data_IF_907491578669
#
_entry.id   IF_907491578669
#
_cell.length_a   1.000
_cell.length_b   1.000
_cell.length_c   1.000
_cell.angle_alpha   90.00
_cell.angle_beta   90.00
_cell.angle_gamma   90.00
#
_symmetry.space_group_name_H-M   'P 1'
#
loop_
_entity.id
_entity.type
_entity.pdbx_description
1 polymer ?
#
# COMPACT_ATOMS: atom_id res chain seq x y z
N UNK A 1 24.63 -78.07 -39.10
CA UNK A 1 23.24 -78.15 -38.64
C UNK A 1 23.50 -77.34 -37.08
N UNK A 2 24.88 -76.35 -37.01
CA UNK A 2 25.07 -75.92 -35.64
C UNK A 2 25.49 -74.32 -35.22
N UNK A 3 24.95 -73.79 -36.55
CA UNK A 3 25.18 -72.35 -36.67
C UNK A 3 23.90 -71.36 -36.49
N UNK A 4 22.73 -72.16 -36.49
CA UNK A 4 21.38 -70.82 -36.30
C UNK A 4 20.75 -71.03 -35.14
N UNK A 5 21.21 -71.96 -33.81
CA UNK A 5 21.24 -71.53 -32.15
C UNK A 5 21.59 -70.44 -31.83
N UNK A 6 22.66 -70.06 -32.10
CA UNK A 6 23.32 -68.82 -31.39
C UNK A 6 22.93 -67.31 -31.67
N UNK A 7 22.28 -67.16 -33.02
CA UNK A 7 21.74 -65.65 -33.52
C UNK A 7 20.26 -65.49 -32.68
N UNK A 8 19.80 -66.28 -32.17
CA UNK A 8 18.28 -65.96 -31.41
C UNK A 8 18.46 -65.47 -29.76
N UNK A 9 20.05 -65.76 -29.25
CA UNK A 9 19.96 -65.09 -27.95
C UNK A 9 20.18 -63.97 -27.58
N UNK A 10 20.95 -63.02 -28.39
CA UNK A 10 21.71 -62.04 -28.52
C UNK A 10 20.39 -60.96 -29.23
N UNK A 11 19.04 -61.26 -29.86
CA UNK A 11 18.10 -60.31 -30.11
C UNK A 11 17.02 -60.30 -28.63
N UNK A 12 16.90 -61.41 -27.38
CA UNK A 12 16.58 -61.31 -26.31
C UNK A 12 16.96 -60.48 -25.40
N UNK A 13 18.09 -60.38 -25.50
CA UNK A 13 19.08 -59.07 -24.34
C UNK A 13 18.90 -57.91 -24.69
N UNK A 14 18.80 -57.25 -25.95
CA UNK A 14 18.54 -55.55 -26.25
C UNK A 14 17.34 -54.66 -25.85
N UNK A 15 16.39 -55.79 -25.40
CA UNK A 15 14.70 -55.54 -24.98
C UNK A 15 14.28 -54.93 -23.78
N UNK A 16 15.42 -54.89 -22.74
CA UNK A 16 15.06 -54.90 -21.20
C UNK A 16 15.76 -54.14 -20.74
N UNK A 17 16.80 -53.08 -21.59
CA UNK A 17 17.64 -51.71 -21.13
C UNK A 17 16.87 -50.98 -21.22
N UNK A 18 15.51 -50.73 -21.90
CA UNK A 18 15.24 -49.04 -22.25
C UNK A 18 13.68 -48.91 -21.65
N UNK A 19 13.70 -49.22 -20.37
CA UNK A 19 12.59 -49.02 -19.71
C UNK A 19 12.87 -48.67 -18.18
N UNK A 20 14.13 -48.04 -17.92
CA UNK A 20 14.24 -47.48 -16.54
C UNK A 20 14.68 -46.16 -16.51
N UNK A 21 13.91 -45.26 -18.10
CA UNK A 21 14.44 -43.85 -18.22
C UNK A 21 13.08 -42.68 -17.92
N UNK A 22 12.25 -43.13 -17.25
CA UNK A 22 11.30 -42.38 -16.60
C UNK A 22 11.64 -41.34 -16.22
N UNK A 23 11.53 -40.27 -16.68
CA UNK A 23 12.11 -38.73 -15.81
C UNK A 23 11.36 -38.92 -14.15
N UNK A 24 11.35 -38.98 -13.56
CA UNK A 24 11.55 -38.94 -12.02
C UNK A 24 10.96 -37.68 -12.18
N UNK A 25 9.42 -37.46 -12.02
CA UNK A 25 9.16 -35.65 -11.57
C UNK A 25 9.42 -35.23 -10.20
N UNK A 26 10.58 -34.66 -10.55
CA UNK A 26 11.28 -33.90 -8.91
C UNK A 26 9.77 -33.83 -8.39
N UNK A 27 10.00 -33.66 -7.42
CA UNK A 27 8.87 -33.48 -6.16
C UNK A 27 9.11 -31.89 -6.54
N UNK A 28 7.99 -31.29 -7.36
CA UNK A 28 7.64 -29.85 -7.17
C UNK A 28 8.10 -29.24 -5.41
N UNK A 29 9.22 -28.36 -5.83
CA UNK A 29 9.82 -27.64 -4.54
C UNK A 29 8.24 -27.15 -3.71
N UNK A 30 7.52 -27.52 -2.91
CA UNK A 30 6.87 -26.76 -2.09
C UNK A 30 7.27 -25.21 -2.07
N UNK A 31 6.42 -24.54 -2.50
CA UNK A 31 6.30 -22.87 -2.41
C UNK A 31 5.76 -22.35 -1.15
N UNK A 32 6.13 -21.85 -0.44
CA UNK A 32 7.64 -20.85 -0.34
C UNK A 32 8.49 -22.00 -0.04
N UNK A 33 9.84 -22.14 -0.68
CA UNK A 33 11.01 -22.43 0.18
C UNK A 33 12.47 -22.05 0.52
N UNK A 34 12.11 -20.59 0.07
CA UNK A 34 13.12 -19.57 0.97
C UNK A 34 12.49 -18.33 0.96
N UNK A 35 13.35 -17.20 1.50
CA UNK A 35 12.64 -16.10 1.97
C UNK A 35 11.88 -15.54 0.81
N UNK A 36 10.40 -14.72 1.06
CA UNK A 36 9.37 -13.50 0.58
C UNK A 36 10.32 -12.36 1.03
N UNK A 37 10.36 -11.49 -0.78
CA UNK A 37 10.33 -10.05 -0.19
C UNK A 37 9.12 -9.43 -0.31
N UNK A 38 9.09 -8.47 0.85
CA UNK A 38 7.93 -7.61 1.01
C UNK A 38 8.03 -6.23 0.25
N UNK A 39 8.26 -5.64 -1.05
CA UNK A 39 8.76 -4.61 -1.29
C UNK A 39 7.76 -3.67 -1.41
N UNK A 40 8.01 -2.41 -0.26
CA UNK A 40 6.95 -1.30 0.21
C UNK A 40 7.52 -0.04 -0.81
N UNK A 41 6.60 0.81 -1.37
CA UNK A 41 6.64 1.80 -1.88
C UNK A 41 7.37 2.96 -1.20
N UNK A 42 7.02 2.89 -0.16
CA UNK A 42 7.56 4.11 1.01
C UNK A 42 8.76 3.92 1.96
N UNK A 43 9.09 5.03 2.06
CA UNK A 43 9.89 4.97 3.61
C UNK A 43 9.78 4.32 4.55
N UNK A 44 11.11 4.38 5.14
CA UNK A 44 10.64 3.37 6.58
C UNK A 44 10.47 4.25 7.41
N UNK A 45 9.62 3.73 8.77
CA UNK A 45 8.76 4.66 9.43
C UNK A 45 7.88 5.34 9.19
N UNK A 46 7.18 4.99 7.77
CA UNK A 46 5.78 5.29 8.02
C UNK A 46 5.01 4.45 7.94
N UNK A 47 3.04 4.98 7.89
CA UNK A 47 2.48 3.51 7.95
C UNK A 47 2.45 2.76 7.16
N UNK A 48 2.79 2.62 5.84
CA UNK A 48 2.90 2.23 4.68
C UNK A 48 3.87 0.59 5.47
N UNK A 49 5.29 1.09 6.05
CA UNK A 49 6.21 0.45 6.46
C UNK A 49 5.73 -0.20 7.82
N UNK A 50 4.92 0.92 8.43
CA UNK A 50 4.31 0.27 9.85
C UNK A 50 4.35 -1.10 9.81
N UNK A 51 2.74 -1.28 8.52
CA UNK A 51 1.51 -2.09 8.56
C UNK A 51 2.52 -3.19 7.79
N UNK A 52 3.58 -2.92 6.76
CA UNK A 52 4.34 -3.90 6.46
C UNK A 52 5.21 -4.73 7.23
N UNK A 53 5.70 -3.91 8.05
CA UNK A 53 6.24 -5.17 9.78
C UNK A 53 5.42 -6.22 10.63
N UNK A 54 4.45 -5.41 11.08
CA UNK A 54 3.10 -5.78 11.72
C UNK A 54 2.99 -7.23 11.11
N UNK A 55 2.42 -6.72 9.49
CA UNK A 55 1.77 -8.28 9.09
C UNK A 55 3.03 -9.22 8.42
N UNK A 56 3.96 -9.13 8.24
CA UNK A 56 5.62 -9.44 7.77
C UNK A 56 6.20 -10.65 8.95
N UNK A 57 5.90 -10.25 10.56
CA UNK A 57 6.03 -10.95 11.44
C UNK A 57 5.15 -12.02 11.71
N UNK A 58 3.89 -11.68 11.29
CA UNK A 58 3.18 -12.60 11.61
C UNK A 58 2.73 -13.67 10.80
N UNK A 59 2.99 -13.20 8.89
CA UNK A 59 2.51 -14.14 8.15
C UNK A 59 3.76 -15.17 8.05
N UNK A 60 4.98 -14.81 8.39
CA UNK A 60 6.16 -16.01 8.38
C UNK A 60 5.61 -16.85 9.34
N UNK A 61 5.19 -16.99 10.05
CA UNK A 61 4.97 -17.98 10.67
C UNK A 61 3.53 -19.42 10.03
N UNK A 62 3.17 -18.37 9.47
CA UNK A 62 1.75 -19.10 8.68
C UNK A 62 2.54 -19.58 7.07
N UNK A 63 3.21 -18.63 6.50
CA UNK A 63 4.03 -19.57 5.50
C UNK A 63 5.24 -20.06 5.17
N UNK A 64 5.60 -20.39 6.75
CA UNK A 64 6.69 -21.27 7.03
C UNK A 64 8.23 -20.90 5.92
N UNK A 65 8.02 -19.76 5.76
CA UNK A 65 9.05 -19.01 5.74
C UNK A 65 9.50 -18.14 5.98
N UNK A 66 10.67 -16.26 6.10
CA UNK A 66 10.55 -15.42 6.26
C UNK A 66 10.23 -14.18 5.39
N UNK A 67 9.70 -13.32 5.95
CA UNK A 67 8.65 -12.44 5.21
C UNK A 67 9.55 -10.61 5.83
N UNK A 68 10.51 -10.71 4.35
CA UNK A 68 11.67 -9.59 4.55
C UNK A 68 11.37 -8.22 3.88
N UNK A 69 10.83 -6.90 4.78
CA UNK A 69 10.67 -5.98 3.97
C UNK A 69 11.65 -5.16 3.33
N UNK A 70 11.83 -5.04 2.66
CA UNK A 70 12.37 -3.98 1.40
C UNK A 70 11.63 -2.30 1.07
N UNK A 71 12.43 -1.61 1.55
CA UNK A 71 11.86 -0.48 1.21
C UNK A 71 12.29 0.07 0.24
N UNK A 72 11.38 0.75 -1.14
CA UNK A 72 11.97 1.43 -2.02
C UNK A 72 10.77 2.39 -2.43
N UNK A 73 11.26 3.72 -1.71
CA UNK A 73 10.47 5.18 -1.96
C UNK A 73 10.94 5.83 -3.22
N UNK A 74 9.80 5.92 -3.68
CA UNK A 74 10.14 7.59 -4.13
C UNK A 74 8.56 7.31 -5.65
N UNK A 75 8.56 8.38 -6.36
CA UNK A 75 7.47 8.58 -6.96
C UNK A 75 5.85 8.26 -6.70
N UNK A 76 5.93 8.60 -5.51
CA UNK A 76 4.44 7.59 -4.95
C UNK A 76 4.20 6.48 -5.20
N UNK A 77 5.44 5.26 -4.72
CA UNK A 77 5.35 4.23 -4.70
C UNK A 77 6.11 3.71 -6.13
N UNK A 78 5.93 4.13 -7.17
CA UNK A 78 6.10 3.92 -8.61
C UNK A 78 7.27 2.95 -8.78
N UNK A 79 8.65 3.64 -8.08
CA UNK A 79 9.60 2.29 -7.70
C UNK A 79 9.48 1.84 -7.43
N UNK A 80 9.40 1.12 -6.33
CA UNK A 80 8.51 -0.12 -6.25
C UNK A 80 7.55 -1.04 -6.87
N UNK A 81 7.02 -0.04 -7.58
CA UNK A 81 5.75 -1.09 -8.27
C UNK A 81 6.89 -1.43 -9.84
N UNK A 82 7.25 -0.48 -10.25
CA UNK A 82 8.31 -0.75 -10.99
C UNK A 82 9.07 -2.34 -11.48
N UNK A 83 9.46 -2.34 -9.92
CA UNK A 83 10.75 -3.18 -9.34
C UNK A 83 9.92 -4.74 -9.44
N UNK A 84 8.68 -4.65 -8.72
CA UNK A 84 7.87 -5.75 -8.71
C UNK A 84 7.52 -6.35 -10.15
N UNK A 85 6.91 -5.31 -11.16
CA UNK A 85 6.34 -5.65 -12.09
C UNK A 85 7.40 -6.56 -13.45
N UNK A 86 8.16 -5.94 -12.79
CA UNK A 86 9.67 -6.84 -13.75
C UNK A 86 10.20 -8.03 -12.95
N UNK A 87 10.11 -8.13 -11.87
CA UNK A 87 10.38 -9.49 -10.77
C UNK A 87 9.52 -10.68 -11.71
N UNK A 88 10.69 -11.74 -11.31
CA UNK A 88 9.67 -13.30 -11.26
C UNK A 88 8.33 -13.51 -10.76
N UNK A 89 7.52 -14.21 -11.80
CA UNK A 89 6.56 -14.72 -10.96
C UNK A 89 6.12 -15.39 -10.38
N UNK A 90 6.92 -16.02 -9.46
CA UNK A 90 6.99 -16.95 -8.52
C UNK A 90 6.82 -16.74 -7.07
N UNK A 91 6.25 -15.66 -6.87
CA UNK A 91 5.48 -15.38 -5.64
C UNK A 91 6.65 -15.10 -4.54
N UNK A 92 8.02 -14.99 -4.87
CA UNK A 92 8.93 -14.40 -4.15
C UNK A 92 9.24 -12.85 -3.90
N UNK A 93 8.52 -12.00 -5.12
CA UNK A 93 8.69 -10.80 -4.95
C UNK A 93 7.28 -10.15 -4.76
N UNK A 94 6.73 -9.27 -3.55
CA UNK A 94 5.30 -9.05 -3.35
C UNK A 94 5.43 -7.42 -3.43
N UNK A 95 4.78 -7.27 -4.01
CA UNK A 95 4.33 -5.56 -3.84
C UNK A 95 3.51 -5.07 -2.77
N UNK A 96 3.76 -4.31 -1.80
CA UNK A 96 3.48 -3.96 -0.71
C UNK A 96 2.87 -2.68 -1.04
N UNK A 97 1.41 -2.23 -0.52
CA UNK A 97 1.06 -0.69 -1.78
C UNK A 97 -0.24 -0.37 -0.94
N UNK A 98 -0.66 1.23 -1.20
CA UNK A 98 -1.19 2.04 -1.15
C UNK A 98 -2.11 2.46 -2.52
N UNK A 99 -3.26 2.84 -1.80
CA UNK A 99 -3.98 3.35 -3.42
C UNK A 99 -3.38 4.46 -4.39
N UNK A 100 -2.45 4.90 -3.85
CA UNK A 100 -1.53 6.17 -4.46
C UNK A 100 -0.88 5.34 -5.61
N UNK A 101 0.27 4.48 -5.14
CA UNK A 101 0.69 4.14 -6.86
C UNK A 101 -0.15 2.86 -7.57
N UNK A 102 -1.22 2.59 -7.02
CA UNK A 102 -1.87 1.39 -7.99
C UNK A 102 -2.76 2.05 -8.62
N UNK A 103 -3.90 3.11 -8.27
CA UNK A 103 -5.25 3.31 -8.79
C UNK A 103 -4.82 5.56 -8.99
N UNK A 104 -4.31 5.96 -7.96
CA UNK A 104 -3.99 7.36 -8.17
C UNK A 104 -2.95 7.60 -8.68
N UNK A 105 -1.86 7.64 -8.99
CA UNK A 105 -0.62 7.80 -10.46
C UNK A 105 -1.66 7.07 -11.84
N UNK A 106 -1.94 6.43 -11.95
CA UNK A 106 -2.42 5.80 -13.52
C UNK A 106 -3.46 6.89 -13.82
N UNK A 107 -4.10 7.53 -12.83
CA UNK A 107 -5.33 8.42 -13.15
C UNK A 107 -4.58 9.80 -13.66
N UNK A 108 -3.14 10.54 -13.36
CA UNK A 108 -2.52 11.51 -13.71
C UNK A 108 -1.17 11.33 -14.70
N UNK A 109 -1.25 10.16 -14.07
CA UNK A 109 0.37 10.32 -15.14
C UNK A 109 0.50 9.38 -15.93
N UNK A 110 1.00 9.32 -18.04
CA UNK A 110 0.69 8.87 -18.71
C UNK A 110 2.18 7.87 -18.98
N UNK A 111 3.21 8.25 -18.27
CA UNK A 111 4.91 8.11 -18.04
C UNK A 111 5.36 7.21 -17.29
N UNK A 112 3.91 6.00 -16.67
CA UNK A 112 4.24 5.08 -15.68
C UNK A 112 4.89 3.78 -16.16
N UNK A 113 6.33 3.62 -15.55
CA UNK A 113 7.24 2.31 -16.27
C UNK A 113 6.00 1.06 -16.20
N UNK A 114 4.75 0.66 -15.23
CA UNK A 114 3.90 0.26 -14.78
C UNK A 114 1.97 0.12 -15.42
N UNK A 115 1.86 -1.01 -15.69
CA UNK A 115 0.42 -1.07 -15.74
C UNK A 115 -0.23 -1.73 -14.92
N UNK A 116 -0.66 -1.03 -13.60
CA UNK A 116 -1.91 -1.90 -12.31
C UNK A 116 -2.22 -2.91 -12.39
N UNK A 117 -3.45 -2.67 -13.76
CA UNK A 117 -3.88 -4.12 -13.98
C UNK A 117 -3.57 -4.97 -14.74
N UNK A 118 -2.63 -5.29 -15.88
CA UNK A 118 -1.92 -5.82 -16.32
C UNK A 118 -0.42 -6.48 -15.84
N UNK A 119 0.15 -5.16 -15.19
CA UNK A 119 1.28 -5.80 -14.68
C UNK A 119 1.14 -7.00 -13.15
N UNK A 120 0.48 -6.70 -12.77
CA UNK A 120 -0.02 -7.29 -10.96
C UNK A 120 -1.11 -8.64 -10.95
N UNK A 121 -1.03 -9.41 -10.59
CA UNK A 121 -1.79 -10.22 -9.94
C UNK A 121 -2.59 -9.64 -8.09
N UNK A 122 -3.60 -9.27 -8.22
CA UNK A 122 -4.26 -9.13 -6.77
C UNK A 122 -3.97 -10.19 -5.81
N UNK A 123 -3.52 -9.98 -4.29
CA UNK A 123 -3.22 -10.94 -3.99
C UNK A 123 -4.68 -10.65 -2.78
N UNK A 124 -4.36 -9.40 -1.94
CA UNK A 124 -5.60 -9.25 -0.87
C UNK A 124 -5.43 -8.02 0.04
N UNK A 125 -6.17 -6.77 0.11
CA UNK A 125 -6.63 -5.83 0.69
C UNK A 125 -6.12 -6.51 2.25
N UNK A 126 -5.42 -5.68 2.54
CA UNK A 126 -4.65 -5.40 4.11
C UNK A 126 -5.48 -4.63 5.23
N UNK A 127 -5.89 -3.57 5.13
CA UNK A 127 -6.64 -2.70 5.84
C UNK A 127 -6.84 -1.42 5.19
N UNK A 128 -7.22 -0.13 6.06
CA UNK A 128 -7.71 0.82 5.70
C UNK A 128 -7.17 1.86 6.47
N UNK A 129 -7.27 3.23 6.12
CA UNK A 129 -6.86 4.50 7.39
C UNK A 129 -7.60 5.93 6.09
N UNK A 130 -7.62 6.50 7.71
CA UNK A 130 -7.82 7.98 6.29
C UNK A 130 -6.74 8.68 7.18
N UNK A 131 -6.04 9.89 5.82
CA UNK A 131 -5.19 10.88 6.11
C UNK A 131 -6.56 11.74 7.40
N UNK A 132 -5.42 12.22 8.47
CA UNK A 132 -5.66 12.94 9.22
C UNK A 132 -4.90 14.50 8.99
N UNK A 133 -5.47 15.59 8.87
CA UNK A 133 -4.93 17.03 9.14
C UNK A 133 -4.67 17.42 10.47
N UNK A 134 -3.30 17.92 10.39
CA UNK A 134 -2.87 18.03 12.06
C UNK A 134 -1.87 19.11 11.93
N UNK A 135 -1.60 20.01 12.62
CA UNK A 135 -0.70 20.98 12.58
C UNK A 135 0.26 20.82 14.26
N UNK A 136 1.26 21.60 14.03
CA UNK A 136 2.00 21.69 15.30
C UNK A 136 1.42 22.99 16.41
N UNK A 137 1.17 22.29 17.30
CA UNK A 137 0.33 23.28 18.34
C UNK A 137 0.82 25.01 18.35
N UNK A 138 2.44 25.21 18.09
CA UNK A 138 3.22 26.37 18.25
C UNK A 138 2.54 27.15 17.50
N UNK A 139 1.93 27.22 16.58
CA UNK A 139 1.81 27.84 15.59
C UNK A 139 -0.19 28.37 16.13
N UNK A 140 -0.25 27.91 17.49
CA UNK A 140 -1.56 28.78 18.17
C UNK A 140 -2.87 28.24 17.05
N UNK A 141 -2.81 27.62 16.65
CA UNK A 141 -4.00 26.82 15.33
C UNK A 141 -4.71 25.38 16.26
N UNK A 142 -6.52 25.72 16.44
CA UNK A 142 -6.68 24.74 17.55
C UNK A 142 -8.13 24.04 16.84
N UNK A 143 -8.85 24.24 15.49
CA UNK A 143 -9.29 24.41 14.91
C UNK A 143 -9.20 24.43 13.66
N UNK A 144 -9.88 23.16 12.45
CA UNK A 144 -9.95 23.59 11.18
C UNK A 144 -10.77 25.12 10.73
N UNK A 145 -11.38 25.23 11.31
CA UNK A 145 -11.77 26.76 10.73
C UNK A 145 -10.86 27.86 11.02
N UNK A 146 -9.79 27.58 12.23
CA UNK A 146 -8.66 28.81 12.47
C UNK A 146 -7.91 28.57 11.57
N UNK A 147 -7.70 27.14 11.02
CA UNK A 147 -6.64 26.79 10.05
C UNK A 147 -6.78 27.49 8.51
N UNK A 148 -8.36 27.78 8.19
CA UNK A 148 -9.16 28.10 7.18
C UNK A 148 -9.19 29.50 7.32
N UNK A 149 -9.87 30.08 8.51
CA UNK A 149 -9.32 31.78 8.19
C UNK A 149 -7.61 32.53 8.33
N UNK A 150 -6.95 31.40 8.84
CA UNK A 150 -5.06 32.08 8.71
C UNK A 150 -4.57 31.83 7.31
N UNK A 151 -5.49 30.58 6.41
CA UNK A 151 -5.25 30.72 4.92
C UNK A 151 -5.87 32.01 4.46
N UNK A 152 -6.76 31.96 4.27
CA UNK A 152 -7.89 33.10 3.51
C UNK A 152 -7.34 34.75 3.24
N UNK A 153 -6.72 34.79 5.72
CA UNK A 153 -6.16 36.00 5.65
C UNK A 153 -4.98 36.29 5.32
N UNK A 154 -3.79 35.19 4.95
CA UNK A 154 -2.67 35.06 4.72
C UNK A 154 -2.69 34.10 3.51
N UNK A 155 -2.62 33.65 2.41
CA UNK A 155 -2.60 32.90 1.03
C UNK A 155 -1.30 32.64 0.87
N UNK A 156 -0.65 31.46 0.70
CA UNK A 156 0.39 31.10 0.39
C UNK A 156 1.85 31.11 1.80
N UNK A 157 0.85 31.25 2.43
CA UNK A 157 1.78 31.39 4.01
C UNK A 157 1.67 30.25 4.87
N UNK A 158 0.65 28.91 5.09
CA UNK A 158 0.52 28.16 5.48
C UNK A 158 1.39 26.90 4.46
N UNK A 159 1.95 25.96 5.54
CA UNK A 159 2.70 24.75 4.95
C UNK A 159 2.17 23.73 4.96
N UNK A 160 1.94 22.79 4.47
CA UNK A 160 1.32 21.62 5.07
C UNK A 160 1.93 20.20 4.43
N UNK A 161 2.69 19.41 4.90
CA UNK A 161 3.22 18.04 4.18
C UNK A 161 2.05 16.47 4.02
N UNK A 162 2.33 16.61 3.02
CA UNK A 162 2.24 15.64 2.28
C UNK A 162 2.63 14.34 2.14
N UNK A 163 2.45 13.10 1.67
CA UNK A 163 3.58 12.11 1.58
C UNK A 163 4.20 11.49 0.58
N UNK A 164 3.49 12.33 -0.77
CA UNK A 164 4.46 12.63 -2.00
C UNK A 164 3.29 13.08 -2.92
N UNK A 165 3.65 13.22 -4.23
CA UNK A 165 2.74 14.21 -5.12
C UNK A 165 1.97 13.12 -5.86
N UNK A 166 0.79 12.94 -6.16
CA UNK A 166 -0.33 12.18 -5.99
C UNK A 166 -0.71 10.97 -5.20
N UNK A 167 -0.03 11.11 -3.74
CA UNK A 167 -0.75 10.39 -2.28
C UNK A 167 -2.14 10.59 -2.19
N UNK A 168 -2.30 9.23 -1.76
CA UNK A 168 -3.41 9.96 -1.14
C UNK A 168 -3.53 10.91 0.02
N UNK A 169 -2.72 11.66 0.49
CA UNK A 169 -2.58 12.33 1.39
C UNK A 169 -2.90 13.78 0.29
N UNK A 170 -2.03 14.09 -0.56
CA UNK A 170 -2.08 15.01 -1.61
C UNK A 170 -3.52 15.46 -1.97
N UNK A 171 -4.30 13.71 -2.41
CA UNK A 171 -5.60 14.36 -2.81
C UNK A 171 -6.78 14.71 -1.75
N UNK A 172 -6.30 14.09 -0.78
CA UNK A 172 -7.33 14.34 0.94
C UNK A 172 -7.20 15.81 1.07
N UNK A 173 -5.82 16.86 0.85
CA UNK A 173 -5.48 17.91 0.97
C UNK A 173 -6.42 18.66 -0.22
N UNK A 174 -6.09 18.27 -1.51
CA UNK A 174 -6.49 18.98 -2.69
C UNK A 174 -8.49 19.47 -2.14
N UNK A 175 -8.61 17.94 -1.94
CA UNK A 175 -10.41 17.82 -1.81
C UNK A 175 -10.67 19.11 -0.56
N UNK A 176 -9.99 19.33 0.63
CA UNK A 176 -10.04 19.64 1.87
C UNK A 176 -10.11 21.31 0.93
N UNK A 177 -9.30 21.85 0.72
CA UNK A 177 -8.82 22.91 -0.04
C UNK A 177 -10.12 23.58 -0.96
N UNK A 178 -10.45 22.67 -1.96
CA UNK A 178 -11.25 22.83 -3.08
C UNK A 178 -12.42 22.91 -2.01
N UNK A 179 -12.71 22.08 -0.67
CA UNK A 179 -14.29 22.23 -0.07
C UNK A 179 -14.08 23.34 0.98
N UNK A 180 -12.97 24.15 1.30
CA UNK A 180 -12.95 25.09 2.27
C UNK A 180 -12.87 26.65 1.54
N UNK A 181 -12.65 26.32 0.11
CA UNK A 181 -12.20 27.60 -0.52
C UNK A 181 -11.02 28.37 -0.23
N UNK A 182 -9.70 27.51 -0.10
CA UNK A 182 -8.39 27.95 0.82
C UNK A 182 -7.49 27.34 -0.55
N UNK A 183 -6.24 28.14 0.08
CA UNK A 183 -5.34 27.17 -0.66
C UNK A 183 -3.47 26.88 0.57
N UNK A 184 -3.26 26.17 0.55
CA UNK A 184 -1.46 25.56 1.13
C UNK A 184 -0.45 25.66 0.52
N UNK A 185 0.50 25.62 1.36
CA UNK A 185 1.36 25.31 0.61
C UNK A 185 2.09 24.03 0.49
N UNK A 186 1.93 23.35 -0.34
CA UNK A 186 1.97 21.85 -0.42
C UNK A 186 3.36 21.36 -0.16
N UNK A 187 4.18 20.48 0.94
CA UNK A 187 5.45 20.05 0.78
C UNK A 187 5.96 18.32 0.88
N UNK A 188 6.02 18.05 -0.40
CA UNK A 188 5.81 16.87 -0.72
C UNK A 188 7.03 15.79 0.02
N UNK A 189 7.12 14.80 0.47
CA UNK A 189 7.70 13.95 1.29
C UNK A 189 8.06 12.37 0.69
N UNK A 190 8.47 11.85 1.44
CA UNK A 190 9.41 10.37 0.68
C UNK A 190 7.91 9.48 1.91
N UNK A 191 7.47 9.73 2.22
CA UNK A 191 6.30 9.02 3.62
C UNK A 191 6.05 9.65 4.48
N UNK A 192 5.18 9.68 5.33
CA UNK A 192 4.82 9.94 6.62
C UNK A 192 5.39 10.11 7.50
N UNK A 193 6.91 9.20 7.48
CA UNK A 193 7.73 8.94 8.82
C UNK A 193 8.55 10.77 8.65
N UNK A 194 9.29 11.31 7.22
CA UNK A 194 9.66 12.26 7.24
C UNK A 194 8.59 13.34 7.77
N UNK A 195 7.42 13.57 6.83
CA UNK A 195 6.35 14.50 7.08
C UNK A 195 6.37 14.55 8.65
N UNK A 196 6.18 13.84 9.51
CA UNK A 196 5.98 13.98 10.45
C UNK A 196 7.27 14.63 11.49
N UNK A 197 8.73 13.87 11.15
CA UNK A 197 9.58 14.70 11.55
C UNK A 197 9.71 15.92 11.31
N UNK A 198 9.26 16.86 10.04
CA UNK A 198 9.50 17.89 9.92
C UNK A 198 8.15 18.75 10.54
N UNK A 199 7.49 18.09 10.74
CA UNK A 199 6.38 19.08 11.56
C UNK A 199 6.55 19.18 13.47
N UNK A 200 7.18 18.08 13.60
CA UNK A 200 7.83 18.02 14.51
C UNK A 200 9.49 19.02 14.99
N UNK A 201 9.82 19.44 13.78
CA UNK A 201 10.74 20.47 13.61
C UNK A 201 10.37 21.69 13.55
N UNK A 202 9.12 21.76 13.79
CA UNK A 202 8.55 23.25 13.56
C UNK A 202 8.52 23.68 11.85
N UNK A 203 9.15 22.77 10.70
CA UNK A 203 9.97 23.08 9.69
C UNK A 203 8.59 23.36 8.50
N UNK A 204 6.98 22.42 9.19
CA UNK A 204 5.86 22.79 8.52
C UNK A 204 4.95 22.99 9.39
N UNK A 205 3.88 23.94 8.90
CA UNK A 205 2.60 24.22 9.41
C UNK A 205 1.61 22.57 10.43
N UNK A 206 1.42 22.21 8.97
CA UNK A 206 0.86 21.05 9.61
C UNK A 206 1.13 20.12 8.50
N UNK A 207 0.67 18.67 8.35
CA UNK A 207 0.68 17.66 7.68
C UNK A 207 -0.60 16.94 7.20
N UNK A 208 -0.82 16.28 6.30
CA UNK A 208 -1.90 15.38 5.86
C UNK A 208 -1.71 14.11 6.06
N UNK A 209 -1.43 13.35 6.21
CA UNK A 209 -0.84 12.33 6.74
C UNK A 209 -1.93 11.02 7.66
N UNK A 210 -1.71 9.43 7.82
CA UNK A 210 -2.33 8.55 8.17
C UNK A 210 -1.89 9.25 9.71
N UNK A 211 -3.15 8.63 10.55
CA UNK A 211 -3.18 9.07 11.95
C UNK A 211 -2.06 8.12 12.99
N UNK A 212 -1.54 6.47 12.16
CA UNK A 212 -0.98 5.88 13.19
C UNK A 212 0.58 6.25 13.35
N UNK A 213 1.06 6.82 12.59
CA UNK A 213 2.23 7.41 12.83
C UNK A 213 2.10 8.45 13.50
N UNK A 214 1.59 8.78 14.34
CA UNK A 214 1.21 10.24 14.80
C UNK A 214 0.56 10.08 16.16
N UNK A 215 0.28 8.75 16.75
CA UNK A 215 -0.91 8.72 17.76
C UNK A 215 0.39 9.03 19.02
N UNK A 216 1.32 8.46 19.02
CA UNK A 216 2.28 8.93 20.57
C UNK A 216 2.11 10.22 20.78
N UNK A 217 2.50 10.70 19.57
CA UNK A 217 2.74 12.37 19.55
C UNK A 217 1.56 13.12 19.89
N UNK A 218 0.44 13.04 19.39
CA UNK A 218 -1.08 13.07 19.92
C UNK A 218 -1.29 13.06 21.32
N UNK A 219 -0.96 11.70 21.84
CA UNK A 219 -1.35 11.96 23.31
C UNK A 219 -0.16 12.55 24.41
N UNK A 220 1.20 12.88 23.79
CA UNK A 220 1.93 13.89 24.40
C UNK A 220 1.61 14.75 24.35
N UNK A 221 0.55 15.42 23.40
CA UNK A 221 0.16 16.70 23.09
C UNK A 221 1.27 17.69 22.28
N UNK A 222 2.03 17.06 21.66
CA UNK A 222 2.95 17.44 20.35
C UNK A 222 2.22 17.83 18.93
N UNK A 223 1.14 17.22 18.66
CA UNK A 223 0.51 17.40 17.27
C UNK A 223 -1.03 17.59 17.60
N UNK A 224 -1.74 18.83 17.12
CA UNK A 224 -2.88 18.90 17.24
C UNK A 224 -3.47 18.48 15.97
N UNK A 225 -4.23 17.12 16.22
CA UNK A 225 -5.49 16.68 15.32
C UNK A 225 -6.39 17.96 14.78
N UNK A 226 -6.72 17.93 13.83
CA UNK A 226 -7.69 19.22 13.32
C UNK A 226 -9.38 18.44 12.49
N UNK A 227 -8.66 16.93 12.10
CA UNK A 227 -10.13 16.26 11.55
C UNK A 227 -9.15 15.52 10.40
N UNK A 228 -10.18 14.35 10.14
CA UNK A 228 -10.03 13.35 9.16
C UNK A 228 -10.73 13.60 8.23
N UNK A 229 -10.35 12.71 7.03
CA UNK A 229 -10.38 12.98 5.74
C UNK A 229 -11.92 11.79 5.41
N UNK A 230 -11.99 11.06 6.26
CA UNK A 230 -13.14 9.86 6.31
C UNK A 230 -14.25 10.78 5.94
N UNK A 231 -15.20 9.77 5.60
CA UNK A 231 -16.40 9.71 5.65
C UNK A 231 -17.62 9.74 6.81
N UNK A 232 -16.99 8.87 7.53
CA UNK A 232 -17.45 8.66 8.85
C UNK A 232 -16.58 8.68 9.94
N UNK A 233 -16.73 9.10 11.32
CA UNK A 233 -16.22 9.07 12.33
C UNK A 233 -15.02 7.53 12.65
N UNK A 234 -14.24 7.54 12.48
CA UNK A 234 -13.59 6.34 13.08
C UNK A 234 -13.69 5.59 14.57
N UNK A 235 -14.14 4.44 15.18
CA UNK A 235 -14.70 3.99 16.29
C UNK A 235 -12.84 3.90 16.68
N UNK A 236 -11.68 3.86 15.99
CA UNK A 236 -10.60 3.37 16.40
C UNK A 236 -9.73 4.58 17.19
N UNK A 237 -10.08 5.90 16.99
CA UNK A 237 -9.97 7.85 17.35
C UNK A 237 -11.09 8.56 17.30
N UNK A 238 -11.66 8.01 17.97
CA UNK A 238 -13.36 8.66 18.17
C UNK A 238 -13.04 10.06 18.76
N UNK A 239 -12.44 10.71 18.85
CA UNK A 239 -11.64 12.53 19.62
C UNK A 239 -11.47 13.39 18.12
N UNK A 240 -11.15 12.66 16.79
CA UNK A 240 -10.87 13.15 16.08
C UNK A 240 -12.14 13.59 14.83
N UNK A 241 -12.84 14.58 14.66
CA UNK A 241 -13.96 14.35 13.73
C UNK A 241 -13.29 14.50 12.45
N UNK A 242 -14.58 14.22 11.76
CA UNK A 242 -13.98 14.09 10.10
C UNK A 242 -14.27 15.51 9.60
N UNK A 243 -13.77 15.98 8.46
CA UNK A 243 -13.74 17.32 7.75
C UNK A 243 -15.21 17.71 6.88
N UNK A 244 -15.92 16.04 7.02
CA UNK A 244 -17.49 16.10 6.61
C UNK A 244 -18.63 16.61 7.62
N UNK A 245 -18.14 16.57 8.89
CA UNK A 245 -18.46 17.06 10.19
C UNK A 245 -18.64 18.56 10.46
N UNK A 246 -17.56 18.68 9.89
CA UNK A 246 -17.29 20.08 10.08
C UNK A 246 -17.51 21.14 8.80
N UNK A 247 -18.11 20.45 7.93
CA UNK A 247 -19.01 21.14 6.97
C UNK A 247 -18.53 21.21 5.47
N UNK A 248 -17.14 20.58 5.68
CA UNK A 248 -16.09 20.41 4.39
C UNK A 248 -16.44 19.01 3.76
N UNK A 249 -17.64 18.90 3.12
CA UNK A 249 -18.67 17.55 2.42
C UNK A 249 -17.91 17.31 1.05
N UNK A 250 -17.21 18.08 0.96
CA UNK A 250 -15.82 17.13 -0.27
C UNK A 250 -14.77 16.78 0.26
N UNK A 251 -14.33 17.12 1.38
CA UNK A 251 -13.43 16.28 1.69
C UNK A 251 -12.89 14.79 2.14
N UNK A 252 -13.31 14.29 1.48
CA UNK A 252 -13.40 12.30 1.55
C UNK A 252 -12.49 11.61 0.70
N UNK A 253 -11.68 11.46 1.22
CA UNK A 253 -10.39 10.43 0.77
C UNK A 253 -9.70 9.86 2.16
N UNK A 254 -10.43 7.81 1.35
CA UNK A 254 -9.44 7.26 2.25
C UNK A 254 -8.38 6.46 1.74
N UNK A 255 -7.46 5.96 2.57
CA UNK A 255 -6.19 4.90 1.94
C UNK A 255 -6.63 3.33 2.27
N UNK A 256 -6.25 2.75 1.15
CA UNK A 256 -6.09 1.40 1.61
C UNK A 256 -4.72 0.67 1.20
N UNK A 257 -4.37 0.00 2.19
CA UNK A 257 -3.10 -0.86 1.87
C UNK A 257 -3.40 -2.19 1.51
N UNK A 258 -2.61 -2.72 0.36
CA UNK A 258 -2.67 -4.40 -0.46
C UNK A 258 -1.31 -4.80 -0.92
N UNK A 259 -1.90 -6.31 -0.94
CA UNK A 259 -0.60 -7.22 -1.62
C UNK A 259 -0.91 -7.10 -2.90
N UNK A 260 0.27 -7.32 -3.76
CA UNK A 260 0.26 -7.73 -4.99
C UNK A 260 1.25 -8.61 -5.64
N UNK A 261 1.39 -9.53 -6.50
CA UNK A 261 1.97 -10.14 -6.89
C UNK A 261 2.66 -9.98 -8.44
N UNK A 262 3.68 -10.21 -9.23
CA UNK A 262 4.01 -10.24 -11.01
C UNK A 262 2.40 -10.65 -11.53
N UNK A 263 2.21 -10.20 -12.55
CA UNK A 263 1.01 -10.36 -13.18
C UNK A 263 0.48 -11.88 -13.10
N UNK A 264 1.63 -12.91 -13.94
CA UNK A 264 1.75 -13.92 -14.51
C UNK A 264 2.40 -15.11 -13.10
N UNK A 265 2.07 -14.80 -11.95
CA UNK A 265 2.52 -15.59 -10.48
C UNK A 265 0.98 -16.73 -10.89
N UNK A 266 1.42 -17.91 -10.29
CA UNK A 266 0.35 -18.64 -10.32
C UNK A 266 -0.51 -18.66 -9.60
N UNK A 267 -1.80 -18.96 -9.65
CA UNK A 267 -2.78 -19.24 -8.89
C UNK A 267 -3.28 -19.42 -8.00
N UNK A 268 -2.30 -21.01 -7.28
CA UNK A 268 -2.56 -21.75 -6.67
C UNK A 268 -0.94 -20.92 -5.26
N UNK A 269 -0.23 -20.25 -5.86
CA UNK A 269 0.57 -19.33 -4.85
C UNK A 269 0.26 -17.72 -4.65
N UNK A 270 -0.83 -17.42 -5.55
CA UNK A 270 -1.75 -16.57 -4.89
C UNK A 270 -2.65 -16.55 -4.26
N UNK A 271 -3.57 -17.38 -4.23
CA UNK A 271 -4.59 -18.28 -3.41
C UNK A 271 -4.20 -18.54 -1.91
N UNK A 272 -2.43 -18.98 -2.26
CA UNK A 272 -1.77 -19.33 -0.57
C UNK A 272 -1.23 -18.16 0.00
N UNK A 273 -0.74 -17.32 -0.50
CA UNK A 273 -0.42 -16.01 -0.04
C UNK A 273 -1.50 -15.48 0.80
N UNK A 274 -3.16 -15.45 -0.76
CA UNK A 274 -3.88 -14.49 0.21
C UNK A 274 -4.57 -15.40 1.10
N UNK A 275 -4.70 -16.72 1.30
CA UNK A 275 -4.71 -17.09 2.99
C UNK A 275 -4.29 -17.29 4.03
N UNK A 276 -2.90 -17.02 3.96
CA UNK A 276 -1.89 -16.67 4.91
C UNK A 276 -2.09 -15.14 5.17
N UNK A 277 -2.13 -13.88 4.09
CA UNK A 277 -2.30 -12.57 4.62
C UNK A 277 -3.55 -12.42 5.05
N UNK A 278 -4.66 -13.09 4.85
CA UNK A 278 -6.25 -13.08 5.31
C UNK A 278 -5.93 -13.65 7.05
N UNK A 279 -5.62 -14.90 6.82
CA UNK A 279 -5.35 -15.38 8.18
C UNK A 279 -4.56 -14.75 9.31
N UNK A 280 -3.07 -13.51 8.55
CA UNK A 280 -2.74 -12.43 9.62
C UNK A 280 -3.60 -11.61 9.83
N UNK A 281 -3.90 -10.98 9.00
CA UNK A 281 -5.38 -9.60 9.11
C UNK A 281 -6.14 -10.16 9.97
N UNK A 282 -6.74 -11.56 10.10
CA UNK A 282 -7.89 -11.94 11.07
C UNK A 282 -7.54 -12.39 12.71
N UNK A 283 -5.86 -12.54 12.79
CA UNK A 283 -5.58 -12.91 13.90
C UNK A 283 -5.95 -12.26 14.94
N UNK A 284 -6.28 -12.27 15.98
CA UNK A 284 -7.13 -11.55 17.33
C UNK A 284 -5.92 -10.56 17.92
N UNK A 285 -4.67 -11.16 17.84
CA UNK A 285 -3.55 -10.36 18.06
C UNK A 285 -3.44 -9.49 17.40
N UNK A 286 -3.49 -9.32 16.07
CA UNK A 286 -3.13 -8.60 15.04
C UNK A 286 -4.21 -7.79 15.35
N UNK A 287 -5.72 -7.93 14.79
CA UNK A 287 -6.62 -6.78 14.89
C UNK A 287 -6.35 -6.27 16.23
N UNK A 288 -5.82 -6.47 17.09
CA UNK A 288 -5.83 -5.51 18.34
C UNK A 288 -4.30 -4.13 18.37
N UNK A 289 -3.31 -5.11 17.35
CA UNK A 289 -2.60 -4.07 16.64
C UNK A 289 -2.73 -2.97 16.00
N UNK A 290 -3.63 -3.48 14.88
CA UNK A 290 -3.63 -2.54 13.85
C UNK A 290 -5.28 -1.43 14.75
N UNK A 291 -5.89 -1.78 15.41
CA UNK A 291 -6.93 -0.64 16.52
C UNK A 291 -5.93 -0.13 17.24
N UNK A 292 -4.81 0.01 17.80
CA UNK A 292 -3.80 0.67 18.48
C UNK A 292 -3.18 1.22 17.78
N UNK A 293 -2.78 0.84 16.58
CA UNK A 293 -2.54 1.81 15.26
C UNK A 293 -3.39 2.73 14.31
N UNK A 294 -5.08 2.41 14.71
CA UNK A 294 -6.19 3.58 13.99
C UNK A 294 -6.30 2.69 12.86
N UNK A 295 -5.58 1.60 12.29
CA UNK A 295 -5.75 0.77 11.21
C UNK A 295 -7.19 -0.19 11.25
N UNK A 296 -7.84 0.12 10.22
CA UNK A 296 -9.28 -0.88 10.52
C UNK A 296 -8.82 -2.23 9.45
N UNK A 297 -8.53 -3.46 9.82
CA UNK A 297 -8.69 -4.72 9.03
C UNK A 297 -9.23 -4.64 8.31
N UNK A 298 -9.17 -5.08 6.49
CA UNK A 298 -10.15 -5.08 5.63
C UNK A 298 -9.60 -6.29 4.77
N UNK A 299 -9.59 -7.31 5.07
CA UNK A 299 -8.79 -8.48 4.42
C UNK A 299 -10.08 -9.06 3.07
N UNK A 300 -9.43 -9.22 1.89
CA UNK A 300 -10.17 -9.56 0.88
C UNK A 300 -9.91 -10.52 -0.21
N UNK A 301 -10.60 -11.27 -0.77
CA UNK A 301 -10.25 -12.36 -1.82
C UNK A 301 -9.13 -11.37 -2.81
N UNK A 302 -8.38 -12.21 -3.76
CA UNK A 302 -7.88 -11.87 -5.14
C UNK A 302 -9.13 -10.77 -6.22
N UNK A 303 -9.74 -11.57 -6.03
CA UNK A 303 -10.99 -10.97 -7.20
C UNK A 303 -11.38 -9.47 -6.80
N UNK A 304 -11.86 -9.83 -5.56
CA UNK A 304 -12.72 -8.49 -4.51
C UNK A 304 -11.09 -6.81 -4.80
N UNK A 305 -10.06 -7.58 -4.44
CA UNK A 305 -9.18 -6.76 -4.84
C UNK A 305 -9.31 -5.89 -5.93
N UNK A 306 -9.47 -6.91 -7.07
CA UNK A 306 -9.18 -6.68 -8.72
C UNK A 306 -10.35 -5.44 -8.91
N UNK A 307 -11.28 -5.90 -8.63
CA UNK A 307 -12.42 -4.99 -8.81
C UNK A 307 -12.53 -3.86 -8.23
N UNK A 308 -12.08 -3.29 -6.93
CA UNK A 308 -11.36 -2.79 -6.23
C UNK A 308 -10.26 -1.76 -6.52
N UNK A 309 -9.43 -2.04 -7.55
CA UNK A 309 -8.44 -1.39 -7.92
C UNK A 309 -9.08 -1.04 -9.43
N UNK A 310 -10.21 -1.42 -9.99
CA UNK A 310 -10.72 -1.02 -11.33
C UNK A 310 -10.96 -0.06 -11.50
N UNK A 311 -12.16 0.29 -9.73
CA UNK A 311 -13.49 0.97 -9.57
C UNK A 311 -12.84 1.97 -9.00
N UNK A 312 -11.32 2.11 -8.00
CA UNK A 312 -10.80 3.22 -7.44
C UNK A 312 -10.16 3.87 -8.65
N UNK A 313 -9.31 3.47 -9.59
CA UNK A 313 -8.72 3.77 -10.56
C UNK A 313 -10.00 5.35 -11.58
N UNK A 314 -10.80 4.33 -11.82
CA UNK A 314 -12.07 5.56 -12.68
C UNK A 314 -12.72 6.37 -11.77
N UNK A 315 -12.84 6.02 -10.43
CA UNK A 315 -13.27 7.04 -9.49
C UNK A 315 -11.99 7.94 -9.21
N UNK A 316 -10.61 7.50 -9.54
CA UNK A 316 -9.56 8.90 -9.40
C UNK A 316 -9.31 9.67 -10.27
N UNK A 317 -9.54 9.34 -11.52
CA UNK A 317 -9.81 9.75 -12.89
C UNK A 317 -11.03 10.72 -13.23
N UNK A 318 -12.18 10.33 -12.60
CA UNK A 318 -13.50 11.56 -13.04
C UNK A 318 -13.35 12.20 -11.61
N UNK A 319 -12.33 12.31 -10.66
CA UNK A 319 -12.56 12.91 -9.55
C UNK A 319 -11.36 13.96 -9.71
N UNK A 320 -10.30 13.78 -10.35
CA UNK A 320 -9.33 14.93 -10.87
C UNK A 320 -9.38 15.36 -11.71
N UNK A 321 -10.18 15.19 -12.55
CA UNK A 321 -10.36 16.13 -14.06
C UNK A 321 -11.84 16.88 -13.41
N UNK A 322 -12.76 16.45 -12.77
CA UNK A 322 -14.37 17.07 -12.16
C UNK A 322 -13.68 18.09 -11.48
N UNK A 323 -12.31 18.03 -10.66
CA UNK A 323 -12.54 18.70 -9.71
C UNK A 323 -11.17 19.71 -10.30
N UNK A 324 -10.59 19.75 -11.56
CA UNK A 324 -9.90 20.47 -11.94
C UNK A 324 -8.37 20.41 -11.51
N UNK A 325 -7.71 18.71 -10.72
CA UNK A 325 -6.78 19.02 -9.65
C UNK A 325 -5.32 18.72 -10.36
N UNK A 326 -4.55 19.44 -10.42
CA UNK A 326 -3.60 19.54 -11.25
C UNK A 326 -2.54 18.82 -10.67
N UNK A 327 -1.98 17.88 -10.79
CA UNK A 327 -0.78 16.98 -10.12
C UNK A 327 0.53 17.67 -11.22
N UNK A 328 1.44 18.13 -10.92
CA UNK A 328 2.59 17.93 -11.46
C UNK A 328 3.66 17.07 -11.07
N UNK A 329 4.25 16.25 -12.02
CA UNK A 329 4.81 15.21 -11.68
C UNK A 329 6.54 15.20 -10.89
N UNK A 330 6.82 16.30 -11.08
CA UNK A 330 8.03 16.89 -10.96
C UNK A 330 8.18 17.47 -9.47
N UNK A 331 6.92 18.04 -8.49
CA UNK A 331 7.06 18.63 -7.50
C UNK A 331 7.16 17.04 -6.13
#
# INVERSE_FOLDING_TARGET
>A
MARLRQLNVLIAAGSIAGALLAPSAAPGQTYPNHPIRLVVGFAPGGNTDLIARIVADRAQGLLGQRVIVENRGGANGAVAADTVAKAAPDGYSLFFTTVGAVAINPAFRKDLPYDPVKDFAPVGLIGRAAPVLAVDPTIGINTTAQLVARAKQKPDTVTVGITGVGAISHLALELFESSADVKFVHIPFRGSGPALADLLGGHVNGIMIDVSVMLEHIKAGKIRTLGTSSAVRSDLVPEIPTLVEQGYAGAVAENWTALFAPAKTPPEIVAKLNAAFTATVNDPDMRRKFAENAITPSPTSPDELGQLLKSEIAKWEKLIREKGIVIKPED
#
